data_IF_394496506391
#
_entry.id   IF_394496506391
#
_cell.length_a   1.000
_cell.length_b   1.000
_cell.length_c   1.000
_cell.angle_alpha   90.00
_cell.angle_beta   90.00
_cell.angle_gamma   90.00
#
_symmetry.space_group_name_H-M   'P 1'
#
loop_
_entity.id
_entity.type
_entity.pdbx_description
1 polymer ?
#
# COMPACT_ATOMS: atom_id res chain seq x y z
N UNK A 1 -1.31 -6.49 -102.24
CA UNK A 1 -1.50 -7.43 -101.21
C UNK A 1 -1.43 -6.74 -99.49
N UNK A 2 -1.64 -6.51 -98.62
CA UNK A 2 -1.33 -6.20 -97.49
C UNK A 2 -1.91 -6.88 -96.20
N UNK A 3 -1.02 -7.11 -95.87
CA UNK A 3 -1.54 -8.05 -94.18
C UNK A 3 -2.12 -7.03 -93.02
N UNK A 4 -3.43 -6.75 -92.47
CA UNK A 4 -4.00 -6.44 -91.50
C UNK A 4 -3.24 -6.48 -90.16
N UNK A 5 -3.06 -5.99 -89.42
CA UNK A 5 -2.73 -6.02 -87.71
C UNK A 5 -3.70 -5.82 -86.98
N UNK A 6 -3.82 -6.56 -86.38
CA UNK A 6 -4.78 -6.84 -85.59
C UNK A 6 -4.15 -6.05 -84.33
N UNK A 7 -4.23 -5.52 -83.72
CA UNK A 7 -4.22 -4.27 -82.33
C UNK A 7 -5.16 -5.29 -81.06
N UNK A 8 -4.34 -5.82 -80.16
CA UNK A 8 -4.76 -6.34 -79.04
C UNK A 8 -4.82 -5.00 -77.79
N UNK A 9 -6.02 -4.53 -77.15
CA UNK A 9 -5.91 -3.31 -76.14
C UNK A 9 -5.61 -4.31 -74.97
N UNK A 10 -4.70 -4.44 -74.25
CA UNK A 10 -4.64 -4.79 -72.51
C UNK A 10 -4.96 -3.73 -71.75
N UNK A 11 -6.19 -3.78 -71.54
CA UNK A 11 -6.74 -3.30 -69.99
C UNK A 11 -5.80 -3.73 -68.59
N UNK A 12 -5.09 -2.63 -68.30
CA UNK A 12 -4.64 -2.80 -67.24
C UNK A 12 -5.82 -2.43 -65.70
N UNK A 13 -5.76 -3.10 -64.93
CA UNK A 13 -6.78 -3.45 -63.88
C UNK A 13 -5.54 -2.84 -62.33
N UNK A 14 -5.65 -1.39 -62.10
CA UNK A 14 -4.84 -0.63 -61.30
C UNK A 14 -5.86 -1.44 -59.71
N UNK A 15 -5.15 -2.51 -59.12
CA UNK A 15 -6.07 -2.78 -57.97
C UNK A 15 -4.93 -1.64 -56.60
N UNK A 16 -5.88 -0.90 -56.01
CA UNK A 16 -5.86 0.11 -55.11
C UNK A 16 -5.71 -1.04 -53.94
N UNK A 17 -4.82 -1.49 -53.32
CA UNK A 17 -4.84 -2.11 -51.93
C UNK A 17 -4.82 -1.04 -51.07
N UNK A 18 -5.92 -0.76 -50.64
CA UNK A 18 -6.47 -0.04 -49.17
C UNK A 18 -5.58 -0.72 -48.22
N UNK A 19 -4.50 -0.50 -47.42
CA UNK A 19 -4.09 -0.67 -45.90
C UNK A 19 -5.02 -0.27 -45.27
N UNK A 20 -5.64 -0.82 -44.27
CA UNK A 20 -6.56 -1.08 -43.24
C UNK A 20 -5.45 -0.38 -42.01
N UNK A 21 -4.75 0.14 -41.21
CA UNK A 21 -4.46 0.73 -40.19
C UNK A 21 -5.03 -0.37 -39.40
N UNK A 22 -5.23 -1.23 -39.25
CA UNK A 22 -6.03 -1.83 -38.04
C UNK A 22 -5.51 -1.10 -36.47
N UNK A 23 -5.86 -0.59 -36.10
CA UNK A 23 -5.54 -0.42 -34.10
C UNK A 23 -5.62 -1.76 -33.96
N UNK A 24 -4.72 -2.03 -33.21
CA UNK A 24 -4.66 -3.46 -32.43
C UNK A 24 -5.32 -2.81 -30.81
N UNK A 25 -6.64 -2.39 -30.70
CA UNK A 25 -7.50 -2.60 -29.18
C UNK A 25 -7.11 -4.20 -29.02
N UNK A 26 -6.93 -4.12 -28.33
CA UNK A 26 -7.11 -5.50 -27.14
C UNK A 26 -8.23 -6.11 -27.15
N UNK A 27 -9.13 -7.41 -26.79
CA UNK A 27 -10.62 -7.59 -27.32
C UNK A 27 -11.19 -7.10 -26.48
N UNK A 28 -12.39 -6.48 -27.12
CA UNK A 28 -13.49 -5.60 -26.55
C UNK A 28 -14.11 -6.25 -25.59
N UNK A 29 -14.48 -5.87 -24.20
CA UNK A 29 -15.96 -7.19 -23.80
C UNK A 29 -17.15 -6.67 -24.13
N UNK A 30 -17.91 -7.56 -24.34
CA UNK A 30 -18.86 -7.82 -25.02
C UNK A 30 -20.01 -7.21 -24.33
N UNK A 31 -19.59 -6.71 -22.95
CA UNK A 31 -20.69 -5.89 -22.20
C UNK A 31 -20.11 -5.15 -21.22
N UNK A 32 -20.91 -4.10 -20.48
CA UNK A 32 -20.23 -3.31 -20.13
C UNK A 32 -19.42 -3.96 -18.86
N UNK A 33 -18.36 -3.97 -18.14
CA UNK A 33 -17.94 -4.25 -17.36
C UNK A 33 -18.23 -3.75 -16.18
N UNK A 34 -18.25 -4.26 -14.45
CA UNK A 34 -18.42 -4.02 -13.51
C UNK A 34 -17.55 -4.62 -12.43
N UNK A 35 -17.40 -3.39 -11.50
CA UNK A 35 -16.11 -3.82 -10.16
C UNK A 35 -16.97 -3.67 -9.30
N UNK A 36 -16.93 -4.24 -8.13
CA UNK A 36 -17.16 -3.70 -6.70
C UNK A 36 -15.89 -3.22 -6.05
N UNK A 37 -16.06 -2.29 -5.55
CA UNK A 37 -14.36 -2.06 -4.79
C UNK A 37 -15.08 -2.14 -2.94
N UNK A 38 -14.28 -2.75 -1.92
CA UNK A 38 -14.84 -2.84 -1.05
C UNK A 38 -13.63 -2.42 0.15
N UNK A 39 -13.13 -1.38 0.47
CA UNK A 39 -12.69 -0.36 1.40
C UNK A 39 -12.59 -0.12 3.03
N UNK A 40 -11.88 -0.49 3.43
CA UNK A 40 -12.22 -0.78 5.43
C UNK A 40 -12.55 0.38 5.68
N UNK A 41 -12.43 1.74 5.35
CA UNK A 41 -12.83 2.84 6.08
C UNK A 41 -12.08 4.09 5.66
N UNK A 42 -12.80 4.94 5.62
CA UNK A 42 -12.94 6.80 5.37
C UNK A 42 -11.75 7.29 6.64
N UNK A 43 -11.46 6.44 7.37
CA UNK A 43 -10.73 7.51 8.99
C UNK A 43 -9.28 7.78 8.35
N UNK A 44 -8.94 6.69 7.69
CA UNK A 44 -7.67 6.83 7.16
C UNK A 44 -7.61 7.72 5.56
N UNK A 45 -7.20 8.64 5.63
CA UNK A 45 -7.18 9.50 4.28
C UNK A 45 -6.88 8.99 3.21
N UNK A 46 -5.60 7.79 3.17
CA UNK A 46 -4.81 6.96 2.32
C UNK A 46 -5.97 5.68 1.79
N UNK A 47 -6.64 5.81 2.45
CA UNK A 47 -8.10 5.00 2.07
C UNK A 47 -8.92 5.66 0.98
N UNK A 48 -9.08 6.62 1.02
CA UNK A 48 -10.05 7.58 0.34
C UNK A 48 -9.36 7.87 -1.03
N UNK A 49 -8.24 8.23 -0.84
CA UNK A 49 -7.13 7.92 -1.80
C UNK A 49 -7.25 7.26 -2.80
N UNK A 50 -6.80 6.05 -2.27
CA UNK A 50 -7.19 4.47 -3.30
C UNK A 50 -8.31 4.69 -3.61
N UNK A 51 -9.42 4.43 -3.18
CA UNK A 51 -10.98 4.34 -3.50
C UNK A 51 -11.34 5.52 -4.67
N UNK A 52 -10.78 6.70 -4.89
CA UNK A 52 -10.72 7.32 -5.42
C UNK A 52 -10.00 7.31 -7.02
N UNK A 53 -8.78 7.37 -6.53
CA UNK A 53 -7.99 6.42 -7.74
C UNK A 53 -8.36 5.10 -8.28
N UNK A 54 -9.08 3.74 -7.24
CA UNK A 54 -9.42 3.64 -8.57
C UNK A 54 -11.19 3.51 -9.01
N UNK A 55 -11.81 4.11 -8.74
CA UNK A 55 -12.85 4.84 -8.79
C UNK A 55 -12.84 5.37 -10.62
N UNK A 56 -12.05 6.39 -10.20
CA UNK A 56 -11.82 7.19 -11.55
C UNK A 56 -11.37 6.46 -12.67
N UNK A 57 -9.91 5.40 -12.51
CA UNK A 57 -9.27 4.89 -13.70
C UNK A 57 -10.54 3.33 -13.76
N UNK A 58 -11.36 2.81 -13.59
CA UNK A 58 -12.23 1.62 -13.46
C UNK A 58 -13.04 2.83 -14.46
N UNK A 59 -13.49 3.61 -13.85
CA UNK A 59 -14.46 4.64 -14.28
C UNK A 59 -13.73 4.98 -15.90
N UNK A 60 -13.02 5.41 -16.03
CA UNK A 60 -11.97 5.92 -17.29
C UNK A 60 -12.66 4.90 -18.77
N UNK A 61 -12.06 3.61 -17.99
CA UNK A 61 -12.18 2.86 -19.10
C UNK A 61 -13.47 1.87 -19.22
N UNK A 62 -14.82 2.77 -18.75
CA UNK A 62 -16.40 2.33 -18.82
C UNK A 62 -16.65 1.14 -17.98
N UNK A 63 -16.09 1.13 -17.20
CA UNK A 63 -16.71 -0.28 -16.11
C UNK A 63 -17.50 0.62 -15.21
N UNK A 64 -19.02 -0.08 -15.17
CA UNK A 64 -19.66 0.01 -13.68
C UNK A 64 -18.91 0.08 -12.33
N UNK A 65 -18.78 0.91 -11.48
CA UNK A 65 -18.17 0.72 -10.53
C UNK A 65 -18.75 1.36 -9.05
N UNK A 66 -19.00 -0.07 -8.55
CA UNK A 66 -19.91 -0.06 -6.79
C UNK A 66 -18.95 0.26 -5.55
N UNK A 67 -18.77 1.40 -5.07
CA UNK A 67 -17.53 1.51 -4.11
C UNK A 67 -18.65 1.30 -2.72
N UNK A 68 -17.76 1.00 -2.19
CA UNK A 68 -18.17 0.93 -0.38
C UNK A 68 -16.83 0.91 0.37
N UNK A 69 -17.52 1.53 1.80
CA UNK A 69 -16.37 1.32 3.02
C UNK A 69 -17.29 0.92 4.02
N UNK A 70 -16.41 0.10 5.06
CA UNK A 70 -16.87 -0.52 6.08
C UNK A 70 -16.67 0.17 6.83
N UNK A 71 -16.09 1.17 7.18
CA UNK A 71 -15.85 1.87 8.54
C UNK A 71 -14.94 1.00 9.60
N UNK A 72 -13.77 0.29 9.59
CA UNK A 72 -13.45 -0.63 10.09
C UNK A 72 -14.51 -1.84 10.52
N UNK A 73 -15.75 -1.95 10.51
CA UNK A 73 -16.38 -3.27 10.80
C UNK A 73 -16.39 -4.46 9.72
N UNK A 74 -15.96 -5.08 9.95
CA UNK A 74 -15.40 -6.69 9.28
C UNK A 74 -16.89 -7.48 8.76
N UNK A 75 -18.03 -7.22 9.86
CA UNK A 75 -19.07 -7.83 9.40
C UNK A 75 -19.48 -6.83 8.31
N UNK A 76 -19.90 -5.78 8.33
CA UNK A 76 -20.38 -4.82 7.56
C UNK A 76 -19.54 -4.67 5.77
N UNK A 77 -18.26 -4.80 6.19
CA UNK A 77 -17.76 -5.45 4.84
C UNK A 77 -17.84 -6.84 4.25
N UNK A 78 -18.01 -7.95 4.55
CA UNK A 78 -18.84 -9.09 4.76
C UNK A 78 -19.99 -8.76 4.11
N UNK A 79 -21.27 -8.26 4.10
CA UNK A 79 -22.43 -7.70 3.88
C UNK A 79 -22.56 -6.78 2.39
N UNK A 80 -21.66 -5.87 2.42
CA UNK A 80 -20.73 -5.00 1.69
C UNK A 80 -19.98 -5.80 -0.05
N UNK A 81 -20.16 -7.25 0.54
CA UNK A 81 -19.24 -7.86 -0.72
C UNK A 81 -20.48 -8.66 -1.25
N UNK A 82 -21.03 -9.32 -0.02
CA UNK A 82 -22.83 -9.92 -0.29
C UNK A 82 -23.53 -9.70 -1.30
N UNK A 83 -23.64 -8.23 -1.10
CA UNK A 83 -24.36 -7.07 -1.95
C UNK A 83 -23.81 -6.95 -3.30
N UNK A 84 -22.80 -6.90 -3.46
CA UNK A 84 -22.29 -6.77 -4.54
C UNK A 84 -21.98 -7.88 -5.63
N UNK A 85 -21.81 -9.37 -4.77
CA UNK A 85 -22.18 -10.25 -5.53
C UNK A 85 -23.47 -10.65 -5.77
N UNK A 86 -24.56 -10.16 -5.10
CA UNK A 86 -25.97 -10.60 -5.58
C UNK A 86 -26.12 -9.20 -6.83
N UNK A 87 -25.66 -8.25 -6.84
CA UNK A 87 -25.72 -7.65 -7.92
C UNK A 87 -25.27 -7.71 -9.41
N UNK A 88 -23.95 -8.72 -8.90
CA UNK A 88 -23.80 -9.24 -10.26
C UNK A 88 -22.35 -8.67 -10.62
N UNK A 89 -21.43 -8.32 -10.09
CA UNK A 89 -20.30 -7.78 -10.59
C UNK A 89 -19.35 -8.51 -11.11
N UNK A 90 -18.69 -8.49 -12.63
CA UNK A 90 -17.49 -9.26 -12.65
C UNK A 90 -16.04 -9.52 -11.65
N UNK A 91 -15.86 -8.47 -11.14
CA UNK A 91 -14.88 -8.42 -10.53
C UNK A 91 -14.72 -7.44 -8.91
N UNK A 92 -14.10 -8.28 -8.04
CA UNK A 92 -13.89 -7.46 -6.66
C UNK A 92 -12.42 -7.11 -6.74
N UNK A 93 -12.52 -6.22 -5.80
CA UNK A 93 -11.25 -5.44 -5.28
C UNK A 93 -10.95 -4.94 -3.89
N UNK A 94 -10.78 -5.82 -2.93
CA UNK A 94 -11.10 -5.73 -1.85
C UNK A 94 -9.45 -5.16 -0.97
N UNK A 95 -10.49 -4.28 -0.50
CA UNK A 95 -8.72 -3.68 1.22
C UNK A 95 -9.44 -4.05 2.39
N UNK A 96 -9.13 -5.29 2.21
CA UNK A 96 -9.85 -5.80 4.01
C UNK A 96 -9.39 -5.71 5.41
N UNK A 97 -10.73 -5.64 5.66
CA UNK A 97 -11.02 -4.75 7.15
C UNK A 97 -10.03 -5.83 8.08
N UNK A 98 -10.72 -6.95 8.27
CA UNK A 98 -9.95 -8.05 9.04
C UNK A 98 -9.15 -9.09 7.82
N UNK A 99 -8.14 -9.37 7.71
CA UNK A 99 -7.48 -10.12 6.35
C UNK A 99 -7.87 -11.94 6.83
N UNK A 100 -8.78 -12.36 7.60
CA UNK A 100 -9.38 -13.97 7.75
C UNK A 100 -10.43 -13.44 7.88
N UNK A 101 -11.46 -12.84 7.60
CA UNK A 101 -13.41 -12.69 7.94
C UNK A 101 -13.94 -12.92 6.51
N UNK A 102 -13.11 -12.64 5.61
CA UNK A 102 -13.84 -12.79 4.50
C UNK A 102 -14.14 -14.42 3.52
N UNK A 103 -13.60 -15.06 4.16
CA UNK A 103 -13.38 -16.67 3.88
C UNK A 103 -14.72 -17.18 2.80
N UNK A 104 -15.60 -17.35 3.81
CA UNK A 104 -16.89 -17.16 3.44
C UNK A 104 -17.97 -16.64 2.26
N UNK A 105 -17.74 -15.19 2.47
CA UNK A 105 -18.54 -14.43 1.04
C UNK A 105 -17.67 -14.72 -0.45
N UNK A 106 -15.86 -14.93 -0.18
CA UNK A 106 -15.19 -15.11 -1.27
C UNK A 106 -15.36 -16.48 -1.85
N UNK A 107 -16.08 -17.76 -1.60
CA UNK A 107 -15.93 -18.54 -1.59
C UNK A 107 -17.66 -18.96 -2.76
N UNK A 108 -18.64 -17.61 -1.75
CA UNK A 108 -19.41 -17.38 -2.99
C UNK A 108 -19.35 -16.70 -3.84
N UNK A 109 -18.22 -15.37 -3.82
CA UNK A 109 -18.03 -14.77 -5.35
C UNK A 109 -17.42 -15.95 -6.14
N UNK A 110 -16.82 -16.86 -6.00
CA UNK A 110 -16.60 -17.75 -7.11
C UNK A 110 -16.87 -18.46 -7.46
N UNK A 111 -17.96 -18.85 -6.77
CA UNK A 111 -19.23 -20.01 -7.04
C UNK A 111 -20.25 -19.39 -8.14
N UNK A 112 -20.19 -17.71 -7.74
CA UNK A 112 -20.80 -17.03 -9.19
C UNK A 112 -20.34 -16.75 -10.21
N UNK A 113 -18.72 -17.07 -9.93
CA UNK A 113 -17.65 -16.67 -11.30
C UNK A 113 -17.22 -15.01 -11.14
N UNK A 114 -17.13 -14.67 -9.97
CA UNK A 114 -16.68 -13.29 -9.71
C UNK A 114 -15.48 -13.45 -9.32
N UNK A 115 -14.19 -12.61 -10.18
CA UNK A 115 -12.46 -12.55 -9.98
C UNK A 115 -12.75 -11.51 -8.72
N UNK A 116 -11.18 -12.02 -8.03
CA UNK A 116 -11.21 -11.81 -6.71
C UNK A 116 -9.34 -11.14 -6.59
N UNK A 117 -9.33 -9.64 -6.54
CA UNK A 117 -8.04 -8.99 -6.13
C UNK A 117 -8.10 -8.22 -4.65
N UNK A 118 -6.76 -8.74 -4.14
CA UNK A 118 -6.60 -8.82 -2.78
C UNK A 118 -5.90 -7.10 -3.03
N UNK A 119 -6.82 -5.95 -2.48
CA UNK A 119 -6.07 -5.00 -2.51
C UNK A 119 -5.01 -4.59 -1.92
N UNK A 120 -3.89 -4.44 -1.68
CA UNK A 120 -2.82 -3.51 -0.08
C UNK A 120 -2.94 -4.33 0.63
N UNK A 121 -3.68 -5.04 1.40
CA UNK A 121 -3.84 -5.88 2.36
C UNK A 121 -4.16 -7.35 1.92
N UNK A 122 -3.43 -7.99 2.33
CA UNK A 122 -3.24 -9.60 1.85
C UNK A 122 -4.54 -10.46 3.16
N UNK A 123 -5.67 -10.65 1.60
CA UNK A 123 -6.55 -11.63 2.43
C UNK A 123 -5.97 -13.10 2.87
N UNK A 124 -6.86 -13.61 3.73
CA UNK A 124 -5.49 -14.51 4.21
C UNK A 124 -7.02 -15.79 4.54
N UNK A 125 -6.58 -17.31 4.65
CA UNK A 125 -7.62 -18.21 5.59
C UNK A 125 -8.71 -19.11 4.13
N UNK A 126 -8.06 -18.34 2.75
CA UNK A 126 -9.30 -19.08 1.87
C UNK A 126 -8.56 -19.07 0.68
N UNK A 127 -8.88 -19.39 -0.45
CA UNK A 127 -8.26 -19.83 -1.53
C UNK A 127 -8.73 -19.26 -2.52
N UNK A 128 -9.79 -18.33 -2.58
CA UNK A 128 -10.67 -17.67 -3.37
C UNK A 128 -10.22 -16.55 -3.96
N UNK A 129 -8.93 -15.85 -3.25
CA UNK A 129 -8.41 -14.80 -3.80
C UNK A 129 -7.55 -15.08 -5.23
N UNK A 130 -7.73 -14.48 -6.27
CA UNK A 130 -6.55 -14.34 -7.68
C UNK A 130 -5.42 -14.07 -7.50
N UNK A 131 -5.43 -12.69 -7.25
CA UNK A 131 -4.29 -12.16 -7.46
C UNK A 131 -4.49 -10.74 -6.05
N UNK A 132 -2.98 -10.78 -5.81
CA UNK A 132 -3.08 -9.81 -5.04
C UNK A 132 -1.66 -8.53 -5.45
N UNK A 133 -2.07 -7.36 -4.75
CA UNK A 133 -1.79 -6.14 -5.35
C UNK A 133 -1.17 -5.42 -4.34
N UNK A 134 0.14 -4.87 -3.91
CA UNK A 134 0.43 -4.02 -2.84
C UNK A 134 1.63 -3.78 -3.02
N UNK A 135 2.62 -3.16 -2.06
CA UNK A 135 3.78 -2.50 -2.11
C UNK A 135 4.91 -3.97 -1.57
N UNK A 136 6.08 -4.02 -1.42
CA UNK A 136 7.12 -4.78 -0.75
C UNK A 136 6.92 -4.06 0.74
N UNK A 137 6.27 -4.81 1.03
CA UNK A 137 6.08 -4.50 3.08
C UNK A 137 7.05 -4.82 3.89
N UNK A 138 7.59 -5.80 3.80
CA UNK A 138 8.99 -6.11 4.34
C UNK A 138 10.11 -5.11 3.98
N UNK A 139 10.04 -4.28 2.97
CA UNK A 139 11.04 -3.71 2.57
C UNK A 139 10.59 -1.93 3.26
N UNK A 140 9.22 -1.59 3.33
CA UNK A 140 8.96 -0.25 3.99
C UNK A 140 9.30 -0.61 5.32
N UNK A 141 9.14 -1.89 6.44
CA UNK A 141 9.21 -2.04 8.06
C UNK A 141 11.65 -1.91 7.60
N UNK A 142 12.08 -2.40 6.78
CA UNK A 142 13.26 -2.32 6.72
C UNK A 142 13.56 -0.50 6.52
N UNK A 143 12.84 0.06 5.58
CA UNK A 143 13.50 1.38 5.39
C UNK A 143 13.16 2.23 6.99
N UNK A 144 12.09 2.24 7.54
CA UNK A 144 10.95 2.55 9.13
C UNK A 144 12.22 2.57 9.90
N UNK A 145 12.79 1.06 9.83
CA UNK A 145 13.63 0.49 10.61
C UNK A 145 15.18 1.71 10.66
N UNK A 146 15.71 1.47 9.17
CA UNK A 146 17.16 2.27 9.02
C UNK A 146 17.04 3.59 8.79
N UNK A 147 15.78 4.43 8.52
CA UNK A 147 15.63 5.81 9.11
C UNK A 147 15.15 6.02 10.45
N UNK A 148 15.09 5.24 11.23
CA UNK A 148 15.37 5.01 12.74
C UNK A 148 16.97 5.47 13.56
N UNK A 149 17.15 4.66 12.55
CA UNK A 149 18.98 4.46 13.01
C UNK A 149 19.43 5.83 12.73
N UNK A 150 19.52 6.30 11.42
CA UNK A 150 20.33 7.40 11.02
C UNK A 150 19.67 8.30 11.86
N UNK A 151 18.39 8.29 12.21
CA UNK A 151 17.90 9.86 12.61
C UNK A 151 18.69 10.04 14.24
N UNK A 152 18.76 8.85 14.86
CA UNK A 152 19.46 8.66 16.01
C UNK A 152 20.63 8.57 16.50
N UNK A 153 21.57 8.57 14.81
CA UNK A 153 22.93 8.84 14.97
C UNK A 153 23.59 7.21 14.63
N UNK A 154 22.68 6.30 15.01
CA UNK A 154 23.78 4.73 14.81
C UNK A 154 23.99 4.67 13.35
N UNK A 155 23.47 5.25 12.42
CA UNK A 155 23.67 5.07 10.96
C UNK A 155 24.23 6.36 10.48
N UNK A 156 24.72 6.25 9.30
CA UNK A 156 24.74 7.80 8.44
C UNK A 156 24.40 7.65 6.91
N UNK A 157 23.65 8.94 7.13
CA UNK A 157 22.83 8.90 5.80
C UNK A 157 23.10 8.58 4.56
N UNK A 158 24.15 7.66 4.64
CA UNK A 158 24.67 6.28 3.50
C UNK A 158 24.62 4.88 4.02
N UNK A 159 24.01 4.71 5.17
CA UNK A 159 23.92 3.51 6.00
C UNK A 159 24.30 2.92 6.22
N UNK A 160 25.99 3.74 6.70
CA UNK A 160 26.85 3.11 7.43
C UNK A 160 27.03 3.47 8.86
N UNK A 161 27.40 2.34 9.62
CA UNK A 161 27.38 2.89 11.28
C UNK A 161 28.29 3.80 11.89
N UNK A 162 28.07 4.81 12.23
CA UNK A 162 28.88 6.05 12.39
C UNK A 162 30.09 5.70 13.59
N UNK A 163 29.73 4.39 14.43
CA UNK A 163 30.01 4.06 15.84
C UNK A 163 29.85 4.60 17.29
N UNK A 164 28.78 5.20 16.84
CA UNK A 164 27.97 5.08 17.85
C UNK A 164 27.93 4.31 18.90
N UNK A 165 27.57 4.42 20.82
CA UNK A 165 27.91 2.99 21.23
C UNK A 165 26.65 2.94 22.17
N UNK A 166 26.07 4.37 21.78
CA UNK A 166 24.17 3.77 22.87
C UNK A 166 25.14 4.30 24.50
N UNK A 167 23.52 3.86 24.74
CA UNK A 167 22.46 2.95 24.53
C UNK A 167 21.15 4.48 24.22
N UNK A 168 20.72 4.27 23.28
CA UNK A 168 19.71 5.08 22.55
C UNK A 168 18.94 4.53 23.29
N UNK A 169 17.48 5.05 23.64
CA UNK A 169 16.48 4.53 24.43
C UNK A 169 15.29 4.51 22.95
N UNK A 170 15.01 3.76 22.76
CA UNK A 170 13.71 3.66 21.90
C UNK A 170 11.96 3.41 22.45
N UNK A 171 11.22 3.43 21.89
CA UNK A 171 9.84 2.59 22.21
C UNK A 171 9.24 2.36 20.60
N UNK A 172 8.79 0.86 20.70
CA UNK A 172 8.33 0.45 19.48
C UNK A 172 6.48 0.57 19.12
N UNK A 173 5.95 0.59 17.93
CA UNK A 173 4.89 0.38 17.78
C UNK A 173 4.64 -0.42 16.55
N UNK A 174 3.57 -1.41 16.26
CA UNK A 174 3.12 -1.69 15.34
C UNK A 174 1.79 -1.62 15.11
N UNK A 175 1.36 -2.10 13.68
CA UNK A 175 0.02 -1.72 13.23
C UNK A 175 -1.20 -2.69 14.01
N UNK A 176 -2.03 -2.83 13.11
CA UNK A 176 -3.45 -4.33 13.80
C UNK A 176 -3.15 -5.14 13.54
N UNK A 177 -3.11 -5.71 14.67
CA UNK A 177 -3.07 -7.69 14.34
C UNK A 177 -4.30 -8.20 13.58
N UNK A 178 -5.07 -7.67 12.92
CA UNK A 178 -5.74 -8.23 11.95
C UNK A 178 -5.36 -7.90 10.48
N UNK A 179 -4.36 -7.04 10.55
CA UNK A 179 -3.82 -6.84 9.61
C UNK A 179 -2.12 -7.20 8.88
N UNK A 180 -2.24 -8.52 8.21
CA UNK A 180 -1.34 -8.77 7.77
C UNK A 180 0.23 -8.25 7.25
N UNK A 181 -0.12 -7.21 6.70
CA UNK A 181 0.83 -6.09 6.44
C UNK A 181 1.76 -5.70 7.98
N UNK A 182 0.76 -5.68 8.52
CA UNK A 182 1.35 -5.38 9.80
C UNK A 182 2.88 -5.96 10.92
N UNK A 183 2.22 -7.45 10.17
CA UNK A 183 3.26 -8.53 10.90
C UNK A 183 4.73 -7.92 10.11
N UNK A 184 4.66 -8.02 8.69
CA UNK A 184 5.35 -8.05 7.70
C UNK A 184 6.26 -6.51 7.52
N UNK A 185 5.70 -5.33 8.13
CA UNK A 185 6.34 -4.48 8.45
C UNK A 185 6.87 -4.77 9.45
N UNK A 186 6.66 -4.90 10.86
CA UNK A 186 7.50 -5.31 12.28
C UNK A 186 8.43 -6.00 11.75
N UNK A 187 8.52 -7.67 11.51
CA UNK A 187 9.09 -8.72 10.78
C UNK A 187 10.33 -7.41 10.04
N UNK A 188 9.98 -6.91 9.26
CA UNK A 188 11.33 -6.16 8.32
C UNK A 188 11.81 -4.69 9.47
N UNK A 189 11.59 -4.51 10.06
CA UNK A 189 11.80 -3.64 10.80
C UNK A 189 12.70 -3.91 12.03
N UNK A 190 11.98 -5.32 12.77
CA UNK A 190 12.89 -5.87 13.77
C UNK A 190 14.06 -6.71 12.82
N UNK A 191 14.32 -7.63 11.75
CA UNK A 191 15.31 -7.79 10.89
C UNK A 191 16.56 -6.88 11.33
N UNK A 192 16.49 -5.20 10.84
CA UNK A 192 17.31 -4.45 11.48
C UNK A 192 17.55 -4.03 12.74
N UNK A 193 16.72 -3.61 13.85
CA UNK A 193 17.13 -3.27 14.63
C UNK A 193 17.71 -4.16 15.78
N UNK A 194 17.23 -5.73 15.60
CA UNK A 194 17.69 -6.70 16.65
C UNK A 194 19.46 -6.92 16.66
N UNK A 195 20.10 -6.34 15.51
CA UNK A 195 21.34 -6.89 15.57
C UNK A 195 22.06 -5.43 16.89
N UNK A 196 21.41 -4.46 16.61
CA UNK A 196 21.11 -3.07 17.75
C UNK A 196 20.81 -3.32 19.21
N UNK A 197 19.59 -3.61 19.05
CA UNK A 197 19.07 -4.20 20.81
C UNK A 197 19.97 -5.27 21.44
N UNK A 198 20.58 -6.18 20.53
CA UNK A 198 21.27 -7.47 21.03
C UNK A 198 22.48 -7.20 21.51
N UNK A 199 22.89 -6.33 20.89
CA UNK A 199 24.25 -5.06 21.35
C UNK A 199 24.45 -4.28 22.53
N UNK A 200 23.23 -4.15 22.96
CA UNK A 200 22.75 -2.70 23.55
C UNK A 200 23.11 -1.49 23.43
N UNK A 201 23.18 -1.01 22.23
CA UNK A 201 23.38 0.25 21.40
C UNK A 201 21.57 0.59 21.24
N UNK A 202 20.52 0.07 21.18
CA UNK A 202 19.59 0.30 20.94
C UNK A 202 19.49 -0.23 22.62
N UNK A 203 18.71 0.38 23.28
CA UNK A 203 17.26 -0.16 24.75
C UNK A 203 16.04 -0.01 24.03
N UNK A 204 14.98 -0.82 24.87
CA UNK A 204 13.73 -0.51 25.01
C UNK A 204 13.07 -0.65 25.94
N UNK A 205 12.99 0.70 27.21
CA UNK A 205 13.01 0.67 27.97
C UNK A 205 11.46 0.23 29.39
N UNK A 206 10.80 0.04 27.84
CA UNK A 206 9.47 -0.38 28.42
C UNK A 206 9.63 -2.10 28.40
N UNK A 207 10.50 -2.58 28.02
CA UNK A 207 10.69 -3.92 27.71
C UNK A 207 9.86 -4.90 26.88
N UNK A 208 9.13 -3.73 25.58
CA UNK A 208 7.96 -4.22 24.83
C UNK A 208 8.56 -4.24 23.44
N UNK A 209 9.13 -6.06 23.15
CA UNK A 209 9.81 -5.84 22.27
C UNK A 209 9.12 -7.20 20.97
N UNK A 210 7.81 -7.55 21.06
CA UNK A 210 6.93 -8.15 20.95
C UNK A 210 5.89 -7.46 19.83
N UNK A 211 5.66 -8.58 18.64
CA UNK A 211 4.35 -7.64 17.78
C UNK A 211 3.16 -7.57 18.72
N UNK A 212 2.81 -8.85 19.69
CA UNK A 212 1.78 -8.91 20.61
C UNK A 212 1.82 -7.27 21.37
N UNK A 213 2.81 -7.16 22.03
CA UNK A 213 2.88 -5.76 23.30
C UNK A 213 3.12 -4.42 22.27
N UNK A 214 3.05 -4.92 20.79
CA UNK A 214 3.56 -2.89 20.74
C UNK A 214 2.00 -2.75 19.72
N UNK A 215 1.65 -4.34 19.16
CA UNK A 215 0.47 -3.77 18.37
C UNK A 215 -0.65 -2.72 18.64
N UNK A 216 -0.94 -2.08 17.88
CA UNK A 216 -2.33 -0.63 17.62
C UNK A 216 -3.59 -1.35 17.15
N UNK A 217 -4.27 -2.12 17.80
CA UNK A 217 -5.46 -2.40 17.36
C UNK A 217 -6.61 -1.57 16.39
N UNK A 218 -6.65 -1.64 15.15
CA UNK A 218 -7.43 -1.02 14.75
C UNK A 218 -6.55 0.06 13.80
N UNK A 219 -5.74 -0.03 13.81
CA UNK A 219 -4.68 1.33 13.63
C UNK A 219 -4.68 2.58 14.60
N UNK A 220 -5.64 2.49 15.48
CA UNK A 220 -6.16 3.23 16.20
C UNK A 220 -4.95 4.57 16.98
N UNK A 221 -5.30 5.87 16.32
CA UNK A 221 -4.27 7.10 16.60
C UNK A 221 -4.57 6.99 18.01
N UNK A 222 -5.90 7.09 18.66
CA UNK A 222 -6.20 7.31 20.30
C UNK A 222 -5.62 6.06 21.25
N UNK A 223 -5.29 4.75 20.53
CA UNK A 223 -4.66 3.71 20.83
C UNK A 223 -3.54 3.92 21.59
N UNK A 224 -2.92 4.46 20.40
CA UNK A 224 -1.56 4.87 19.87
C UNK A 224 -1.19 6.05 21.35
N UNK A 225 -1.75 7.24 21.34
CA UNK A 225 -1.30 7.92 22.06
C UNK A 225 -1.20 7.27 23.30
N UNK A 226 -2.78 7.14 24.00
CA UNK A 226 -3.14 6.39 25.53
C UNK A 226 -1.60 5.27 25.82
N UNK A 227 -1.17 4.54 25.13
CA UNK A 227 -0.35 3.76 25.50
C UNK A 227 1.01 4.98 25.47
N UNK A 228 1.64 5.20 24.48
CA UNK A 228 2.77 6.50 24.97
C UNK A 228 2.73 6.98 25.90
N UNK A 229 1.19 8.12 26.47
CA UNK A 229 1.35 8.50 27.47
C UNK A 229 2.05 7.42 28.83
N UNK A 230 1.29 5.91 28.81
CA UNK A 230 2.03 4.94 29.76
C UNK A 230 3.50 4.89 29.47
N UNK A 231 4.32 5.09 28.33
CA UNK A 231 5.43 5.13 28.61
C UNK A 231 6.83 5.84 28.80
N UNK A 232 5.76 7.23 28.98
CA UNK A 232 6.68 8.16 29.17
C UNK A 232 7.54 8.66 30.83
N UNK A 233 7.02 7.56 31.67
CA UNK A 233 7.40 7.14 33.14
C UNK A 233 9.12 7.68 33.07
N UNK A 234 10.08 6.76 32.42
CA UNK A 234 11.67 6.50 32.37
C UNK A 234 11.73 8.04 31.88
N UNK A 235 11.39 8.31 30.35
CA UNK A 235 11.36 9.67 29.88
C UNK A 235 11.11 11.09 31.00
N UNK A 236 10.32 10.79 31.67
CA UNK A 236 10.20 12.22 32.53
C UNK A 236 11.08 12.34 33.42
N UNK A 237 11.62 10.63 34.24
CA UNK A 237 12.44 10.82 34.74
C UNK A 237 14.26 10.80 34.74
N UNK A 238 14.54 11.62 33.41
CA UNK A 238 15.57 11.83 33.19
C UNK A 238 16.59 10.74 31.80
N UNK A 239 15.90 9.80 31.55
CA UNK A 239 15.88 8.93 30.29
C UNK A 239 15.93 10.04 28.98
N UNK A 240 16.43 10.03 28.08
CA UNK A 240 16.17 10.32 26.97
C UNK A 240 15.55 9.25 26.15
N UNK A 241 14.16 9.88 25.74
CA UNK A 241 13.73 9.08 24.23
C UNK A 241 14.31 9.41 22.61
N UNK A 242 14.91 8.92 22.71
CA UNK A 242 15.95 8.80 21.29
C UNK A 242 15.09 8.55 20.01
N UNK A 243 14.25 7.58 19.89
CA UNK A 243 13.00 7.71 18.79
C UNK A 243 12.01 6.18 19.38
N UNK A 244 11.00 6.60 18.23
CA UNK A 244 10.05 5.96 17.98
C UNK A 244 9.57 5.65 17.08
N UNK A 245 9.79 3.87 16.62
CA UNK A 245 9.17 3.05 15.65
C UNK A 245 8.01 3.26 15.40
N UNK A 246 7.92 4.11 14.34
CA UNK A 246 6.17 4.18 14.35
C UNK A 246 5.68 3.90 12.66
N UNK A 247 4.55 2.76 13.02
CA UNK A 247 4.58 1.66 11.35
C UNK A 247 3.58 2.78 10.63
N UNK A 248 3.11 3.56 11.21
CA UNK A 248 2.02 4.81 9.84
C UNK A 248 2.32 6.15 10.60
N UNK A 249 1.96 6.84 9.55
CA UNK A 249 1.62 8.47 9.99
C UNK A 249 0.29 9.21 10.79
N UNK A 250 -0.42 8.12 11.14
CA UNK A 250 -1.71 8.19 12.06
C UNK A 250 -0.85 8.20 13.38
N UNK A 251 -0.53 7.12 13.31
CA UNK A 251 -0.11 6.37 14.80
C UNK A 251 1.15 7.81 15.28
N UNK A 252 1.80 7.70 14.23
CA UNK A 252 3.25 8.93 14.39
C UNK A 252 2.29 10.44 14.63
N UNK A 253 1.51 11.04 14.07
CA UNK A 253 0.92 11.99 14.41
C UNK A 253 -0.20 11.58 15.96
N UNK A 254 0.16 10.91 15.95
CA UNK A 254 -0.68 11.03 17.52
C UNK A 254 0.50 10.42 18.76
N UNK A 255 1.63 9.53 18.49
CA UNK A 255 2.87 9.73 19.11
C UNK A 255 3.90 11.31 19.36
N UNK A 256 3.61 12.11 18.99
CA UNK A 256 4.53 13.46 18.40
C UNK A 256 3.70 14.36 19.84
N UNK A 257 2.09 14.60 19.98
CA UNK A 257 2.19 15.59 20.58
C UNK A 257 1.95 14.98 22.31
N UNK A 258 1.80 13.65 22.35
CA UNK A 258 2.20 12.82 23.50
C UNK A 258 3.06 12.96 23.92
N UNK A 259 4.44 12.98 23.28
CA UNK A 259 5.73 13.94 23.87
C UNK A 259 5.93 14.92 24.04
N UNK A 260 5.03 16.15 23.57
CA UNK A 260 5.49 17.40 23.63
C UNK A 260 6.30 17.95 25.04
N UNK A 261 5.46 17.44 26.20
CA UNK A 261 6.17 17.63 27.70
C UNK A 261 7.67 17.09 27.28
N UNK A 262 8.34 16.47 26.77
CA UNK A 262 9.46 16.50 27.46
C UNK A 262 10.77 17.19 26.55
N UNK A 263 10.37 18.55 26.33
CA UNK A 263 11.06 19.43 25.51
C UNK A 263 11.90 19.45 24.25
N UNK A 264 11.83 18.22 23.66
CA UNK A 264 12.29 17.57 22.78
C UNK A 264 11.80 17.20 21.94
N UNK A 265 12.35 17.26 20.51
CA UNK A 265 11.60 15.74 19.54
C UNK A 265 12.39 14.86 19.58
N UNK A 266 11.68 13.09 19.74
CA UNK A 266 12.44 12.36 19.68
C UNK A 266 12.49 12.11 17.72
N UNK A 267 13.09 10.73 17.23
CA UNK A 267 12.70 10.42 16.33
C UNK A 267 11.76 9.67 15.80
N UNK A 268 10.82 10.21 14.99
CA UNK A 268 9.49 9.59 15.03
C UNK A 268 9.23 8.98 13.25
N UNK A 269 9.23 7.84 12.85
CA UNK A 269 9.29 7.37 11.78
C UNK A 269 7.78 6.95 11.31
N UNK A 270 7.33 7.05 10.02
CA UNK A 270 5.80 6.97 9.75
C UNK A 270 5.74 6.13 8.33
N UNK A 271 4.52 5.86 7.95
CA UNK A 271 4.29 5.64 6.28
C UNK A 271 2.90 6.36 6.30
N UNK A 272 2.92 6.16 4.38
CA UNK A 272 1.76 6.13 3.91
C UNK A 272 1.83 7.96 3.19
N UNK A 273 2.67 8.75 3.85
CA UNK A 273 2.60 10.22 3.27
C UNK A 273 1.77 11.12 3.50
N UNK A 274 0.80 10.57 4.25
CA UNK A 274 -0.84 11.27 4.75
C UNK A 274 0.01 13.18 4.73
N UNK A 275 -1.19 14.02 4.03
CA UNK A 275 -0.48 15.41 4.33
C UNK A 275 -0.23 16.08 5.37
N UNK A 276 -0.97 15.87 7.00
CA UNK A 276 -0.49 15.96 8.47
C UNK A 276 0.95 15.81 8.85
N UNK A 277 1.24 14.45 7.76
CA UNK A 277 2.78 14.18 8.36
C UNK A 277 3.70 14.76 7.40
N UNK A 278 3.44 15.12 6.35
CA UNK A 278 4.35 15.51 5.08
C UNK A 278 4.44 16.63 5.59
N UNK A 279 3.57 17.74 6.06
CA UNK A 279 3.76 18.91 6.71
C UNK A 279 4.50 18.79 7.73
N UNK A 280 4.74 18.24 8.74
CA UNK A 280 5.37 17.43 10.24
C UNK A 280 6.85 17.20 9.49
N UNK A 281 6.76 16.10 8.41
CA UNK A 281 7.90 15.95 8.02
C UNK A 281 9.08 17.20 7.80
N UNK A 282 8.03 18.17 6.86
CA UNK A 282 8.84 19.64 6.16
C UNK A 282 9.74 20.11 7.60
N UNK A 283 8.89 20.78 8.51
CA UNK A 283 8.83 21.30 9.64
C UNK A 283 10.06 20.79 10.37
N UNK A 284 10.63 19.48 10.60
CA UNK A 284 11.41 17.86 10.83
C UNK A 284 10.53 17.98 12.31
N UNK A 285 9.04 18.21 12.75
CA UNK A 285 8.58 16.99 14.02
C UNK A 285 8.93 15.58 13.57
N UNK A 286 8.06 15.23 12.45
CA UNK A 286 8.30 14.42 11.84
C UNK A 286 9.26 13.46 11.65
N UNK A 287 10.46 12.45 11.53
CA UNK A 287 11.80 12.30 11.24
C UNK A 287 11.37 12.00 9.46
N UNK A 288 10.28 11.24 9.49
CA UNK A 288 10.10 10.39 7.73
C UNK A 288 9.03 9.61 7.98
N UNK A 289 8.57 9.87 6.40
CA UNK A 289 7.26 8.35 6.40
C UNK A 289 7.87 7.91 5.23
N UNK A 290 7.02 6.89 4.78
CA UNK A 290 7.21 5.92 3.73
C UNK A 290 5.95 6.42 2.92
N UNK A 291 6.62 6.77 1.76
CA UNK A 291 5.62 6.98 0.24
C UNK A 291 5.07 5.93 0.08
N UNK A 292 3.69 5.34 -0.71
CA UNK A 292 3.39 4.55 -1.27
C UNK A 292 2.50 5.39 -2.18
N UNK A 293 2.58 5.02 -3.36
CA UNK A 293 2.16 5.68 -4.91
C UNK A 293 0.63 4.98 -5.10
N UNK A 294 -0.68 5.49 -4.44
CA UNK A 294 -2.24 4.85 -4.35
C UNK A 294 -2.77 4.82 -5.66
N UNK A 295 -1.51 6.26 -6.88
CA UNK A 295 -1.86 6.22 -8.23
C UNK A 295 -1.48 5.19 -9.00
N UNK A 296 -0.37 4.22 -8.35
CA UNK A 296 0.28 3.10 -8.89
C UNK A 296 -0.22 2.27 -8.69
N UNK A 297 -0.52 2.00 -7.17
CA UNK A 297 -1.53 0.57 -7.44
C UNK A 297 -2.45 0.54 -7.87
N UNK A 298 -3.41 1.33 -7.70
CA UNK A 298 -4.79 1.43 -8.14
C UNK A 298 -4.64 1.18 -9.71
N UNK A 299 -3.39 1.90 -10.81
CA UNK A 299 -2.93 1.43 -12.20
C UNK A 299 -2.76 -0.01 -12.73
N UNK A 300 -2.14 -0.55 -11.16
CA UNK A 300 -1.50 -1.97 -11.17
C UNK A 300 -2.92 -2.89 -11.34
N UNK A 301 -4.05 -2.67 -10.28
CA UNK A 301 -4.77 -3.72 -10.06
C UNK A 301 -6.19 -3.25 -10.68
N UNK A 302 -6.35 -2.26 -11.81
CA UNK A 302 -7.05 -1.94 -12.89
C UNK A 302 -6.39 -2.89 -13.67
N UNK A 303 -5.12 -2.97 -14.12
CA UNK A 303 -4.91 -3.73 -15.39
C UNK A 303 -4.69 -5.10 -15.26
N UNK A 304 -4.59 -5.74 -13.55
CA UNK A 304 -5.31 -7.18 -13.15
C UNK A 304 -6.30 -7.15 -13.57
N UNK A 305 -7.49 -6.78 -13.09
CA UNK A 305 -8.76 -6.87 -13.35
C UNK A 305 -8.94 -6.97 -14.88
N UNK A 306 -9.20 -6.36 -15.64
CA UNK A 306 -8.73 -5.88 -16.74
C UNK A 306 -8.57 -7.09 -17.23
N UNK A 307 -7.41 -7.85 -16.99
CA UNK A 307 -6.27 -9.49 -17.83
C UNK A 307 -7.50 -9.97 -17.29
N UNK A 308 -7.91 -10.16 -16.22
CA UNK A 308 -8.93 -11.47 -16.09
C UNK A 308 -9.87 -11.86 -16.39
N UNK A 309 -10.94 -10.03 -16.31
CA UNK A 309 -12.37 -10.58 -17.47
C UNK A 309 -11.88 -10.05 -19.10
N UNK A 310 -10.69 -10.77 -19.43
CA UNK A 310 -10.49 -10.55 -21.11
C UNK A 310 -9.91 -12.04 -20.97
N UNK A 311 -9.32 -12.90 -20.09
CA UNK A 311 -8.68 -14.05 -19.87
C UNK A 311 -7.34 -13.86 -20.47
N UNK A 312 -7.06 -12.93 -19.99
CA UNK A 312 -5.11 -13.04 -20.12
C UNK A 312 -5.28 -13.00 -19.12
N UNK A 313 -3.74 -13.58 -19.04
CA UNK A 313 -2.97 -13.56 -17.55
C UNK A 313 -2.53 -12.17 -16.78
N UNK A 314 -2.78 -11.91 -15.75
CA UNK A 314 -2.54 -10.64 -15.23
C UNK A 314 -0.49 -10.65 -14.66
N UNK A 315 0.09 -9.14 -15.01
CA UNK A 315 1.51 -8.87 -14.77
C UNK A 315 1.54 -9.84 -13.03
N UNK A 316 2.22 -9.83 -12.82
CA UNK A 316 2.89 -9.97 -11.40
C UNK A 316 4.81 -10.23 -11.79
N UNK A 317 4.80 -9.89 -10.27
CA UNK A 317 6.74 -9.70 -10.02
C UNK A 317 7.07 -10.29 -8.87
N UNK A 318 5.91 -11.09 -8.02
CA UNK A 318 6.37 -12.21 -6.99
C UNK A 318 5.62 -13.37 -7.22
N UNK A 319 5.62 -14.83 -6.87
CA UNK A 319 5.21 -15.99 -7.17
C UNK A 319 5.51 -16.94 -6.26
N UNK A 320 5.91 -16.30 -5.05
CA UNK A 320 6.26 -16.98 -3.98
C UNK A 320 6.19 -16.67 -2.15
N UNK A 321 6.40 -15.64 -2.18
CA UNK A 321 6.18 -14.66 -0.93
C UNK A 321 5.28 -14.68 -0.24
N UNK A 322 3.52 -14.84 -0.76
CA UNK A 322 2.82 -14.11 -0.16
C UNK A 322 2.24 -15.78 0.03
N UNK A 323 1.79 -16.59 0.71
CA UNK A 323 0.91 -17.51 1.05
C UNK A 323 0.29 -17.11 1.79
N UNK A 324 -1.32 -17.18 1.86
CA UNK A 324 -2.45 -17.01 2.43
C UNK A 324 -2.95 -17.58 3.42
N UNK A 325 -2.29 -19.07 3.65
CA UNK A 325 -2.38 -20.07 3.92
C UNK A 325 -3.16 -21.15 3.81
N UNK A 326 -3.90 -21.20 2.59
CA UNK A 326 -4.50 -22.05 1.70
C UNK A 326 -3.32 -22.39 0.43
N UNK A 327 -2.70 -21.56 -0.45
CA UNK A 327 -1.62 -20.95 -1.10
C UNK A 327 -0.92 -20.22 -1.58
N UNK A 328 0.17 -20.12 -2.30
CA UNK A 328 0.98 -18.64 -2.28
C UNK A 328 0.26 -17.77 -3.56
N UNK A 329 -0.44 -16.31 -3.27
CA UNK A 329 -0.77 -15.48 -4.28
C UNK A 329 -0.12 -15.11 -4.80
N UNK A 330 -0.33 -15.13 -6.31
CA UNK A 330 0.30 -14.51 -7.36
C UNK A 330 -0.07 -13.09 -7.31
N UNK A 331 1.34 -12.63 -7.23
CA UNK A 331 1.30 -10.65 -6.21
C UNK A 331 2.37 -9.75 -7.26
N UNK A 332 1.76 -8.68 -7.62
CA UNK A 332 1.96 -7.46 -8.10
C UNK A 332 3.04 -6.35 -7.05
N UNK A 333 4.17 -6.58 -6.71
CA UNK A 333 4.81 -5.35 -5.48
C UNK A 333 5.33 -4.23 -6.20
N UNK A 334 4.87 -3.38 -5.79
CA UNK A 334 5.22 -1.86 -6.38
C UNK A 334 6.52 -1.45 -4.83
N UNK A 335 7.24 -0.62 -5.27
CA UNK A 335 8.66 -0.27 -4.68
C UNK A 335 8.08 1.06 -3.66
N UNK A 336 8.05 0.96 -2.64
CA UNK A 336 8.00 2.00 -1.84
C UNK A 336 9.05 2.92 -1.92
N UNK A 337 8.90 4.15 -1.25
CA UNK A 337 9.93 5.24 -1.10
C UNK A 337 9.89 5.73 0.64
N UNK A 338 10.90 6.40 0.50
CA UNK A 338 11.50 6.74 2.03
C UNK A 338 11.22 7.94 1.70
N UNK A 339 10.51 9.47 2.44
CA UNK A 339 10.50 10.39 2.40
C UNK A 339 11.09 11.28 3.23
N UNK A 340 11.93 12.29 3.96
CA UNK A 340 12.52 12.78 4.88
C UNK A 340 11.93 14.45 4.26
N UNK A 341 12.80 15.27 4.92
CA UNK A 341 12.76 16.81 5.05
C UNK A 341 13.18 16.86 3.75
N UNK A 342 14.35 16.07 3.17
CA UNK A 342 15.30 16.82 1.66
C UNK A 342 14.95 16.13 0.91
N UNK A 343 14.16 15.15 0.68
CA UNK A 343 13.40 14.97 -0.82
C UNK A 343 11.98 14.88 -0.70
N UNK A 344 11.22 15.62 0.45
CA UNK A 344 9.76 15.41 0.08
C UNK A 344 9.20 16.16 -1.11
N UNK A 345 9.79 17.08 -1.31
CA UNK A 345 9.46 18.04 -2.77
C UNK A 345 9.85 17.08 -4.04
N UNK A 346 10.86 16.81 -4.05
CA UNK A 346 10.94 15.85 -5.43
C UNK A 346 10.21 14.80 -5.70
N UNK A 347 9.52 14.32 -4.06
CA UNK A 347 9.46 12.65 -4.09
C UNK A 347 7.71 13.15 -4.69
N UNK A 348 7.25 13.90 -3.71
CA UNK A 348 5.52 14.52 -3.86
C UNK A 348 4.95 15.17 -3.94
N UNK A 349 5.81 16.34 -4.50
CA UNK A 349 5.19 17.62 -5.34
C UNK A 349 5.68 17.88 -6.48
N UNK A 350 7.11 17.53 -6.64
CA UNK A 350 7.18 17.36 -8.18
C UNK A 350 6.68 16.09 -9.40
N UNK A 351 7.00 15.22 -8.46
CA UNK A 351 5.90 13.89 -8.84
C UNK A 351 4.33 14.27 -9.55
N UNK A 352 3.74 15.32 -8.60
CA UNK A 352 2.61 16.43 -8.81
C UNK A 352 1.57 15.25 -7.78
N UNK A 353 2.19 14.42 -6.75
CA UNK A 353 1.53 13.49 -6.07
C UNK A 353 0.11 14.60 -4.94
N UNK A 354 1.09 15.66 -4.59
CA UNK A 354 0.81 16.55 -3.81
C UNK A 354 1.15 17.88 -5.03
N UNK A 355 0.31 19.15 -4.72
CA UNK A 355 0.53 20.61 -4.60
C UNK A 355 0.97 21.05 -3.53
N UNK A 356 1.94 21.97 -3.80
CA UNK A 356 2.87 22.39 -3.42
C UNK A 356 2.36 23.58 -1.96
N UNK A 357 0.89 23.50 -2.54
CA UNK A 357 -0.18 24.56 -1.28
C UNK A 357 -0.67 23.95 -0.38
N UNK A 358 -0.77 22.42 -0.83
CA UNK A 358 -1.33 21.24 0.08
C UNK A 358 -0.48 21.10 1.58
N UNK A 359 0.82 21.07 0.91
CA UNK A 359 2.16 20.75 1.96
C UNK A 359 2.62 21.83 2.76
N UNK A 360 2.61 23.68 2.23
CA UNK A 360 2.47 24.40 2.67
C UNK A 360 4.27 25.01 2.22
#
# INVERSE_FOLDING_TARGET
>A
MSPRTTRTAALLVVGVLTLTAGCAGGPALDEKPSVGIAMPTTKQLRWVADGDNLSEQFGSLGFDVSMQYADDDADAQVQQIEEMVDQGVDALVIGAVDASALTAVLSSAREAGVSVVSYDRLIVGGADVDYYASFDNRRVGTMQANSLLEGVGVLDATGEPTGAKGPFAIELFAGSPDDNNAHVFFEGAMAVLAPYLESGVLVVPSGQTTFEKVATPGWSPETAAARMATLLGPYRAGTRLAGVLSPNDGIAQAVLPATADLGYLPVVTGQDAEIPAVQSVARGEQHSTVYKDTRQLAEVTVQMVRSLLTGAEPEVNDTSSYDNGAGVVPTFLLSPQLVTKDNYRAVLVDSGYYTAEEIG
#
